data_IF_963154024063
#
_entry.id   IF_963154024063
#
_cell.length_a   1.000
_cell.length_b   1.000
_cell.length_c   1.000
_cell.angle_alpha   90.00
_cell.angle_beta   90.00
_cell.angle_gamma   90.00
#
_symmetry.space_group_name_H-M   'P 1'
#
loop_
_entity.id
_entity.type
_entity.pdbx_description
1 polymer ?
#
# COMPACT_ATOMS: atom_id res chain seq x y z
N UNK A 1 -5.50 -17.36 -15.93
CA UNK A 1 -5.63 -16.85 -14.85
C UNK A 1 -6.77 -17.04 -14.34
N UNK A 2 -6.71 -17.00 -13.07
CA UNK A 2 -8.28 -17.01 -12.22
C UNK A 2 -8.35 -16.16 -11.33
N UNK A 3 -9.17 -15.29 -10.71
CA UNK A 3 -9.18 -14.15 -9.80
C UNK A 3 -10.28 -14.55 -9.05
N UNK A 4 -9.84 -14.55 -7.72
CA UNK A 4 -10.79 -15.42 -6.44
C UNK A 4 -10.57 -14.31 -5.57
N UNK A 5 -11.73 -14.68 -4.88
CA UNK A 5 -12.07 -13.30 -3.23
C UNK A 5 -10.82 -14.90 -2.35
N UNK A 6 -10.19 -13.66 -1.77
CA UNK A 6 -9.45 -14.05 -0.40
C UNK A 6 -9.87 -13.88 0.99
N UNK A 7 -10.84 -14.58 1.37
CA UNK A 7 -11.39 -14.71 2.72
C UNK A 7 -10.25 -15.24 4.10
N UNK A 8 -9.37 -16.13 3.88
CA UNK A 8 -8.45 -16.45 4.91
C UNK A 8 -7.72 -15.42 4.85
N UNK A 9 -7.57 -14.88 6.28
CA UNK A 9 -6.56 -14.01 6.67
C UNK A 9 -4.87 -14.21 6.60
N UNK A 10 -4.95 -15.66 7.21
CA UNK A 10 -3.41 -16.62 6.82
C UNK A 10 -2.86 -16.27 5.64
N UNK A 11 -3.57 -16.94 4.61
CA UNK A 11 -3.44 -16.60 3.43
C UNK A 11 -2.75 -15.44 2.95
N UNK A 12 -3.82 -14.64 3.25
CA UNK A 12 -3.57 -13.09 2.77
C UNK A 12 -2.13 -12.53 3.42
N UNK A 13 -2.32 -12.59 4.63
CA UNK A 13 -1.09 -12.45 5.65
C UNK A 13 0.74 -12.62 5.48
N UNK A 14 0.49 -14.21 4.42
CA UNK A 14 1.94 -15.23 4.24
C UNK A 14 2.07 -14.58 2.77
N UNK A 15 1.45 -13.93 1.61
CA UNK A 15 1.21 -13.70 0.68
C UNK A 15 1.94 -12.21 0.82
N UNK A 16 1.63 -11.48 1.66
CA UNK A 16 1.81 -10.24 2.01
C UNK A 16 3.09 -10.09 2.35
N UNK A 17 3.61 -10.60 3.64
CA UNK A 17 5.18 -10.63 3.91
C UNK A 17 5.82 -11.01 3.06
N UNK A 18 5.14 -12.18 2.25
CA UNK A 18 6.51 -12.79 1.38
C UNK A 18 7.10 -11.92 0.40
N UNK A 19 5.43 -11.42 -0.20
CA UNK A 19 6.31 -10.48 -1.41
C UNK A 19 6.54 -9.17 -1.03
N UNK A 20 6.41 -8.38 0.26
CA UNK A 20 6.98 -7.45 0.58
C UNK A 20 5.69 -5.97 0.42
N UNK A 21 5.92 -5.66 1.24
CA UNK A 21 5.62 -3.46 0.44
C UNK A 21 5.64 -2.47 1.21
N UNK A 22 5.95 -1.29 0.46
CA UNK A 22 6.31 -0.13 1.16
C UNK A 22 5.44 0.64 1.74
N UNK A 23 4.26 0.19 2.15
CA UNK A 23 3.06 0.37 2.89
C UNK A 23 1.94 -0.35 3.59
N UNK A 24 1.73 -0.11 4.13
CA UNK A 24 0.70 -1.40 5.09
C UNK A 24 -0.91 -1.04 4.13
N UNK A 25 -1.37 -0.33 3.53
CA UNK A 25 -2.89 0.05 2.60
C UNK A 25 -3.38 -1.51 2.05
N UNK A 26 -2.68 -2.19 1.71
CA UNK A 26 -2.89 -3.86 1.17
C UNK A 26 -2.53 -4.64 2.66
N UNK A 27 -2.48 -4.39 3.85
CA UNK A 27 -2.39 -5.41 5.10
C UNK A 27 -4.09 -6.12 5.53
N UNK A 28 -4.05 -6.95 5.77
CA UNK A 28 -5.36 -7.32 6.16
C UNK A 28 -5.93 -6.55 7.47
N UNK A 29 -5.42 -5.68 8.40
CA UNK A 29 -6.06 -5.14 9.12
C UNK A 29 -6.05 -3.55 8.62
N UNK A 30 -5.87 -3.35 7.43
CA UNK A 30 -5.78 -2.03 7.17
C UNK A 30 -7.15 -2.51 6.28
N UNK A 31 -7.75 -3.58 5.77
CA UNK A 31 -9.37 -3.43 5.49
C UNK A 31 -10.00 -4.00 6.28
N UNK A 32 -9.94 -4.31 7.57
CA UNK A 32 -10.71 -4.26 8.73
C UNK A 32 -10.79 -2.84 9.12
N UNK A 33 -10.12 -1.90 9.43
CA UNK A 33 -9.99 -0.74 10.01
C UNK A 33 -11.37 0.28 8.85
N UNK A 34 -10.96 0.06 7.40
CA UNK A 34 -11.47 0.74 6.33
C UNK A 34 -13.24 -0.24 6.63
N UNK A 35 -13.32 -0.96 6.46
CA UNK A 35 -14.79 -2.17 7.22
C UNK A 35 -15.16 -0.97 8.54
N UNK A 36 -14.44 -0.99 9.57
CA UNK A 36 -15.03 0.12 10.73
C UNK A 36 -15.30 1.20 10.29
N UNK A 37 -14.37 1.66 9.03
CA UNK A 37 -15.09 3.59 9.07
C UNK A 37 -16.25 3.18 7.70
N UNK A 38 -16.68 1.96 7.58
CA UNK A 38 -18.06 1.76 6.72
C UNK A 38 -17.90 1.83 5.15
N UNK A 39 -16.48 1.05 5.16
CA UNK A 39 -16.54 1.37 3.50
C UNK A 39 -17.03 -0.50 3.12
N UNK A 40 -17.11 -0.66 2.20
CA UNK A 40 -16.73 -2.04 1.82
C UNK A 40 -15.52 -2.51 1.00
N UNK A 41 -14.88 -3.93 1.28
CA UNK A 41 -13.95 -4.12 0.81
C UNK A 41 -14.33 -5.12 -0.11
N UNK A 42 -13.39 -5.74 -0.67
CA UNK A 42 -12.92 -7.17 -1.47
C UNK A 42 -11.87 -7.02 -1.60
N UNK A 43 -11.30 -8.58 -0.83
CA UNK A 43 -9.54 -8.91 -1.01
C UNK A 43 -9.75 -10.01 -2.15
N UNK A 44 -8.91 -9.46 -3.20
CA UNK A 44 -8.65 -10.87 -4.61
C UNK A 44 -7.17 -10.95 -4.60
N UNK A 45 -7.51 -11.98 -5.01
CA UNK A 45 -6.13 -12.97 -4.94
C UNK A 45 -6.30 -13.28 -6.69
N UNK A 46 -4.95 -12.70 -7.30
CA UNK A 46 -4.53 -13.37 -8.35
C UNK A 46 -3.89 -14.82 -9.02
N UNK A 47 -4.46 -15.84 -9.73
CA UNK A 47 -3.96 -17.09 -9.87
C UNK A 47 -3.47 -17.57 -11.14
N UNK A 48 -2.10 -17.84 -11.16
CA UNK A 48 -1.92 -18.35 -12.30
C UNK A 48 -1.75 -19.95 -12.27
N UNK A 49 -2.48 -20.81 -12.89
CA UNK A 49 -2.99 -22.00 -11.91
C UNK A 49 -3.23 -22.30 -10.86
N UNK A 50 -2.68 -22.76 -9.86
CA UNK A 50 -2.76 -23.41 -8.53
C UNK A 50 -2.12 -21.88 -7.91
N UNK A 51 -0.83 -21.05 -8.48
CA UNK A 51 -0.42 -20.15 -7.37
C UNK A 51 -0.81 -18.85 -7.25
N UNK A 52 -0.61 -17.65 -6.46
CA UNK A 52 -1.03 -16.72 -6.27
C UNK A 52 0.39 -16.37 -6.30
N UNK A 53 -0.12 -15.22 -7.65
CA UNK A 53 0.38 -13.95 -8.31
C UNK A 53 0.68 -13.24 -7.77
N UNK A 54 -0.67 -12.41 -7.35
CA UNK A 54 -0.75 -11.06 -7.02
C UNK A 54 -2.04 -10.84 -6.07
N UNK A 55 -1.95 -10.07 -4.76
CA UNK A 55 -2.73 -9.98 -4.16
C UNK A 55 -3.73 -8.64 -4.26
N UNK A 56 -4.84 -7.64 -4.25
CA UNK A 56 -5.58 -6.84 -4.87
C UNK A 56 -6.27 -6.14 -3.12
N UNK A 57 -6.42 -5.87 -2.55
CA UNK A 57 -7.29 -4.76 -1.49
C UNK A 57 -7.85 -4.07 -2.61
N UNK A 58 -9.17 -4.50 -2.35
CA UNK A 58 -10.20 -2.73 -3.44
C UNK A 58 -11.46 -2.82 -2.62
N UNK A 59 -11.36 -1.32 -2.03
CA UNK A 59 -11.91 -0.55 -1.63
C UNK A 59 -13.08 0.43 -2.19
N UNK A 60 -14.43 0.18 -2.24
CA UNK A 60 -15.64 0.22 -2.82
C UNK A 60 -16.17 1.51 -2.32
N UNK A 61 -15.49 2.89 -3.24
CA UNK A 61 -16.07 3.60 -2.20
C UNK A 61 -17.44 4.31 -2.95
N UNK A 62 -18.72 4.68 -2.14
CA UNK A 62 -19.37 5.43 -2.64
C UNK A 62 -19.41 6.91 -2.38
N UNK A 63 -19.45 7.92 -3.68
CA UNK A 63 -19.14 9.40 -3.47
C UNK A 63 -20.24 10.20 -4.26
N UNK A 64 -20.54 11.52 -3.43
CA UNK A 64 -21.60 11.90 -4.38
C UNK A 64 -21.73 12.23 -5.92
N UNK A 65 -20.47 12.59 -6.12
CA UNK A 65 -19.69 12.56 -7.48
C UNK A 65 -19.29 11.34 -8.38
N UNK A 66 -19.93 10.13 -8.06
CA UNK A 66 -19.84 8.67 -8.51
C UNK A 66 -19.17 7.70 -7.91
N UNK A 67 -19.40 6.60 -7.48
CA UNK A 67 -19.02 5.95 -6.71
C UNK A 67 -17.83 4.90 -7.67
N UNK A 68 -16.60 4.70 -6.76
CA UNK A 68 -15.91 3.96 -7.71
C UNK A 68 -15.05 3.08 -6.56
N UNK A 69 -13.98 1.82 -7.06
CA UNK A 69 -13.50 1.03 -7.29
C UNK A 69 -11.51 1.78 -6.32
N UNK A 70 -11.02 1.69 -5.94
CA UNK A 70 -10.23 2.32 -5.05
C UNK A 70 -8.91 1.19 -4.77
N UNK A 71 -7.68 1.06 -4.99
CA UNK A 71 -6.96 0.13 -4.85
C UNK A 71 -5.90 0.62 -4.55
N UNK A 72 -5.26 1.09 -3.14
CA UNK A 72 -4.18 1.84 -2.56
C UNK A 72 -3.32 1.17 -2.66
N UNK A 73 -2.10 1.41 -3.10
CA UNK A 73 -1.07 0.62 -3.04
C UNK A 73 -0.49 -0.59 -3.73
N UNK A 74 -1.70 -1.17 -4.27
CA UNK A 74 -1.25 -2.23 -5.19
C UNK A 74 -2.01 -2.51 -6.17
N UNK A 75 -2.05 -3.40 -7.03
CA UNK A 75 -1.74 -4.52 -6.39
C UNK A 75 -0.05 -5.21 -6.34
N UNK A 76 -0.40 -5.87 -5.43
CA UNK A 76 1.21 -6.29 -4.73
C UNK A 76 0.93 -7.85 -5.41
N UNK A 77 2.52 -7.88 -5.84
CA UNK A 77 3.00 -8.95 -7.03
C UNK A 77 3.82 -9.98 -6.25
N UNK A 78 3.97 -11.03 -6.03
CA UNK A 78 4.91 -11.75 -5.83
C UNK A 78 6.36 -11.68 -6.13
N UNK A 79 7.60 -11.78 -5.24
CA UNK A 79 8.96 -11.99 -4.90
C UNK A 79 9.19 -12.96 -5.48
N UNK A 80 8.70 -13.62 -5.40
CA UNK A 80 9.05 -15.20 -5.58
C UNK A 80 9.34 -15.60 -7.15
N UNK A 81 8.68 -14.71 -7.76
CA UNK A 81 8.32 -14.70 -9.56
C UNK A 81 9.39 -13.89 -9.91
N UNK A 82 10.60 -13.44 -9.24
CA UNK A 82 11.73 -12.21 -9.73
C UNK A 82 12.19 -12.31 -11.21
N UNK A 83 11.44 -13.21 -12.40
CA UNK A 83 11.72 -12.74 -13.54
C UNK A 83 10.09 -12.62 -13.97
N UNK A 84 9.10 -11.75 -13.11
CA UNK A 84 8.03 -10.91 -13.66
C UNK A 84 8.97 -9.61 -14.47
N UNK A 85 9.07 -9.77 -15.31
CA UNK A 85 9.18 -8.95 -16.59
C UNK A 85 8.12 -8.16 -16.37
N UNK A 86 8.37 -6.85 -16.92
CA UNK A 86 7.30 -5.68 -17.09
C UNK A 86 5.94 -6.43 -18.53
N UNK A 87 6.03 -7.08 -18.72
CA UNK A 87 5.19 -8.04 -19.59
C UNK A 87 4.57 -8.37 -19.01
N UNK A 88 5.01 -9.52 -17.59
CA UNK A 88 4.33 -10.51 -16.89
C UNK A 88 2.89 -9.33 -15.82
N UNK A 89 3.79 -8.69 -15.29
CA UNK A 89 3.34 -7.19 -14.82
C UNK A 89 1.62 -6.61 -15.37
N UNK A 90 1.77 -5.95 -16.74
CA UNK A 90 0.96 -5.93 -17.80
C UNK A 90 0.37 -6.45 -17.70
N UNK A 91 0.28 -8.28 -18.23
CA UNK A 91 -0.60 -9.36 -18.48
C UNK A 91 -1.59 -9.64 -16.92
N UNK A 92 -1.02 -9.46 -15.55
CA UNK A 92 -2.09 -9.44 -14.45
C UNK A 92 -2.55 -8.10 -14.00
N UNK A 93 -1.98 -7.47 -14.65
CA UNK A 93 -3.22 -6.00 -14.57
C UNK A 93 -4.16 -5.87 -15.33
N UNK A 94 -3.48 -6.74 -16.46
CA UNK A 94 -4.57 -6.78 -17.59
C UNK A 94 -5.69 -7.31 -17.10
N UNK A 95 -5.40 -8.95 -16.24
CA UNK A 95 -6.42 -9.67 -16.24
C UNK A 95 -7.34 -8.98 -15.13
N UNK A 96 -6.80 -8.43 -13.70
CA UNK A 96 -7.07 -7.71 -13.13
C UNK A 96 -8.23 -6.55 -13.30
N UNK A 97 -7.38 -6.05 -14.24
CA UNK A 97 -8.35 -5.09 -14.39
C UNK A 97 -9.84 -5.53 -15.15
N UNK A 98 -9.43 -5.95 -16.44
CA UNK A 98 -10.78 -7.18 -16.93
C UNK A 98 -12.05 -7.27 -15.90
N UNK A 99 -11.47 -8.15 -14.42
CA UNK A 99 -12.48 -8.41 -13.42
C UNK A 99 -12.67 -7.13 -13.06
N UNK A 100 -12.27 -6.38 -12.63
CA UNK A 100 -12.73 -4.88 -12.17
C UNK A 100 -13.75 -4.05 -13.24
N UNK A 101 -13.39 -4.55 -14.39
CA UNK A 101 -14.51 -3.27 -15.14
C UNK A 101 -16.14 -4.39 -14.96
N UNK A 102 -15.65 -5.73 -14.86
CA UNK A 102 -16.98 -6.57 -15.22
C UNK A 102 -17.63 -6.51 -13.57
N UNK A 103 -17.10 -6.27 -12.38
CA UNK A 103 -17.39 -5.77 -10.81
C UNK A 103 -18.09 -4.31 -11.08
N UNK A 104 -17.23 -3.64 -11.69
CA UNK A 104 -17.50 -2.29 -11.25
C UNK A 104 -19.12 -1.81 -12.43
N UNK A 105 -19.21 -2.65 -13.40
CA UNK A 105 -20.27 -2.75 -14.25
C UNK A 105 -21.70 -3.12 -13.67
N UNK A 106 -21.49 -4.58 -12.90
CA UNK A 106 -22.19 -4.98 -12.62
C UNK A 106 -23.02 -4.29 -11.06
N UNK A 107 -22.08 -3.62 -10.73
CA UNK A 107 -22.09 -2.67 -9.00
C UNK A 107 -22.47 -1.53 -8.94
N UNK A 108 -22.48 -0.78 -10.42
CA UNK A 108 -22.93 0.16 -11.31
C UNK A 108 -21.71 1.56 -10.41
N UNK A 109 -20.39 0.91 -10.62
CA UNK A 109 -18.84 2.20 -10.45
C UNK A 109 -18.64 2.46 -11.42
N UNK A 110 -18.49 3.83 -11.24
CA UNK A 110 -18.08 4.31 -12.70
C UNK A 110 -16.62 4.39 -13.17
N UNK A 111 -16.00 4.39 -12.49
CA UNK A 111 -14.29 4.26 -12.39
C UNK A 111 -13.48 3.41 -11.40
N UNK A 112 -12.54 2.90 -12.07
CA UNK A 112 -11.24 2.13 -11.05
C UNK A 112 -10.45 3.33 -11.35
N UNK A 113 -9.37 3.48 -9.83
CA UNK A 113 -8.23 3.80 -9.20
C UNK A 113 -7.48 3.07 -8.98
N UNK A 114 -6.22 3.24 -9.32
CA UNK A 114 -5.22 1.76 -8.75
C UNK A 114 -4.36 3.03 -8.38
N UNK A 115 -3.23 2.65 -7.63
CA UNK A 115 -1.98 3.59 -7.49
C UNK A 115 -0.75 2.52 -6.60
N UNK A 116 -0.21 1.67 -7.49
CA UNK A 116 0.53 0.59 -7.12
C UNK A 116 2.26 1.60 -6.90
N UNK A 117 2.59 1.12 -6.29
CA UNK A 117 4.13 1.62 -5.55
C UNK A 117 5.33 1.03 -6.78
N UNK A 118 4.74 1.56 -8.21
CA UNK A 118 6.29 1.68 -8.98
C UNK A 118 6.88 2.47 -9.15
N UNK A 119 8.43 2.05 -9.16
CA UNK A 119 9.21 3.60 -9.45
C UNK A 119 8.91 3.73 -10.69
N UNK A 120 8.90 5.42 -10.85
CA UNK A 120 8.11 5.94 -12.25
C UNK A 120 9.51 5.91 -13.33
N UNK A 121 9.28 5.09 -14.16
CA UNK A 121 9.97 5.37 -15.15
C UNK A 121 9.02 4.79 -16.82
N UNK A 122 9.68 5.30 -17.76
CA UNK A 122 9.26 5.19 -18.53
C UNK A 122 8.55 3.49 -19.07
N UNK A 123 9.20 2.60 -18.82
CA UNK A 123 8.26 0.94 -19.03
C UNK A 123 7.05 1.11 -18.31
N UNK A 124 7.30 1.83 -16.73
CA UNK A 124 5.88 1.53 -16.07
C UNK A 124 4.76 2.24 -16.03
N UNK A 125 4.92 3.71 -16.84
CA UNK A 125 4.18 4.29 -17.36
C UNK A 125 3.39 3.66 -18.52
N UNK A 126 4.21 3.40 -19.72
CA UNK A 126 3.71 2.08 -20.60
C UNK A 126 2.49 0.72 -20.26
N UNK A 127 2.91 0.56 -19.55
CA UNK A 127 1.96 -0.37 -18.38
C UNK A 127 0.32 0.13 -18.94
N UNK A 128 0.46 1.28 -17.81
CA UNK A 128 -1.15 1.71 -17.71
C UNK A 128 -1.38 2.97 -18.66
N UNK A 129 -0.73 2.95 -19.43
CA UNK A 129 -1.19 3.66 -20.72
C UNK A 129 -1.83 2.71 -21.87
N UNK A 130 -0.80 1.96 -22.19
CA UNK A 130 -1.65 0.52 -22.54
C UNK A 130 -2.63 -0.06 -22.49
N UNK A 131 -2.89 -0.02 -20.89
CA UNK A 131 -3.95 -0.40 -20.38
C UNK A 131 -5.53 0.58 -20.44
N UNK A 132 -5.08 1.78 -20.88
CA UNK A 132 -6.36 3.01 -20.76
C UNK A 132 -6.39 3.49 -19.52
N UNK A 133 -5.30 3.69 -18.17
CA UNK A 133 -5.47 4.32 -17.41
C UNK A 133 -5.34 5.52 -17.94
N UNK A 134 -5.38 6.20 -16.83
CA UNK A 134 -5.11 8.35 -17.01
C UNK A 134 -4.52 8.43 -15.91
N UNK A 135 -3.63 9.30 -15.87
CA UNK A 135 -3.20 10.21 -14.65
C UNK A 135 -4.52 10.80 -13.73
N UNK A 136 -5.05 10.02 -12.30
CA UNK A 136 -5.76 10.99 -11.73
C UNK A 136 -5.24 12.39 -11.36
N UNK A 137 -6.44 13.48 -11.20
CA UNK A 137 -6.12 15.02 -11.17
C UNK A 137 -5.77 14.69 -9.31
N UNK A 138 -5.99 14.42 -8.89
CA UNK A 138 -5.86 14.41 -7.14
C UNK A 138 -5.66 12.64 -6.86
N UNK A 139 -4.56 13.27 -5.69
CA UNK A 139 -4.01 11.94 -4.81
C UNK A 139 -4.77 11.88 -3.65
N UNK A 140 -5.07 10.33 -3.53
CA UNK A 140 -5.44 9.65 -2.08
C UNK A 140 -4.51 9.57 -1.16
N UNK A 141 -3.36 9.15 -1.28
CA UNK A 141 -2.34 8.88 -0.66
C UNK A 141 -0.94 9.66 -1.07
N UNK A 142 -0.07 9.59 -0.37
CA UNK A 142 1.48 9.95 -0.24
C UNK A 142 1.81 9.45 -1.60
N UNK A 143 2.46 9.69 -2.48
CA UNK A 143 2.79 9.34 -4.19
C UNK A 143 4.49 9.01 -3.88
N UNK A 144 4.65 9.99 -2.69
CA UNK A 144 6.54 10.22 -2.60
C UNK A 144 6.68 9.78 -1.33
N UNK A 145 7.24 8.64 -1.19
CA UNK A 145 7.64 7.46 -0.43
C UNK A 145 9.16 8.19 -0.03
N UNK A 146 9.96 8.12 0.81
CA UNK A 146 11.50 8.40 1.67
C UNK A 146 11.48 7.13 2.29
N UNK A 147 12.35 6.07 1.66
CA UNK A 147 12.51 4.66 1.76
C UNK A 147 13.69 5.14 2.88
N UNK A 148 14.44 4.39 3.68
CA UNK A 148 15.18 4.14 4.10
C UNK A 148 15.76 2.61 4.10
N UNK A 149 16.74 2.45 3.83
CA UNK A 149 17.40 0.60 3.52
C UNK A 149 17.74 0.25 5.18
N UNK A 150 16.91 0.10 6.06
CA UNK A 150 17.63 -0.34 7.52
C UNK A 150 18.20 -1.86 7.38
N UNK A 151 19.15 -2.64 6.04
CA UNK A 151 19.61 -4.00 6.33
C UNK A 151 20.82 -3.35 6.34
N UNK A 152 21.24 -2.02 6.40
CA UNK A 152 22.71 -1.64 7.01
C UNK A 152 22.84 -1.65 8.09
N UNK A 153 24.19 -1.48 8.95
CA UNK A 153 24.66 -1.45 10.18
C UNK A 153 24.30 0.17 10.33
N UNK A 154 23.98 0.07 12.22
CA UNK A 154 23.44 1.71 12.33
C UNK A 154 24.99 2.05 12.42
N UNK A 155 25.82 1.87 12.41
CA UNK A 155 26.87 2.93 12.04
C UNK A 155 27.04 3.46 10.50
N UNK A 156 26.71 2.47 9.23
CA UNK A 156 26.28 3.39 8.28
C UNK A 156 25.36 4.14 8.00
N UNK A 157 24.02 3.31 8.70
CA UNK A 157 22.84 4.50 8.57
C UNK A 157 23.29 5.87 8.96
N UNK A 158 23.79 5.94 10.06
CA UNK A 158 24.36 7.42 11.10
C UNK A 158 25.24 7.56 9.93
N UNK A 159 26.25 7.23 9.39
CA UNK A 159 27.51 8.09 8.65
C UNK A 159 26.98 8.53 7.24
N UNK A 160 25.27 7.89 7.05
CA UNK A 160 24.84 8.67 5.52
C UNK A 160 23.84 9.25 6.26
N UNK A 161 23.35 9.32 7.20
CA UNK A 161 22.59 10.65 7.49
C UNK A 161 23.43 11.68 7.20
N UNK A 162 22.46 13.47 7.05
CA UNK A 162 23.02 14.58 7.35
C UNK A 162 24.14 14.63 8.79
N UNK A 163 24.94 16.05 8.61
CA UNK A 163 25.75 16.22 10.08
C UNK A 163 25.21 16.78 11.01
N UNK A 164 23.96 16.98 10.73
CA UNK A 164 22.83 17.45 11.61
C UNK A 164 22.06 17.23 12.67
N UNK A 165 21.23 15.82 11.86
CA UNK A 165 20.56 14.74 11.99
C UNK A 165 21.19 13.73 13.25
N UNK A 166 22.54 13.31 12.72
CA UNK A 166 23.58 12.70 13.65
C UNK A 166 24.11 13.33 15.36
N UNK A 167 23.94 14.97 14.71
CA UNK A 167 24.03 15.85 16.00
C UNK A 167 23.27 15.76 17.00
N UNK A 168 22.03 15.62 16.85
CA UNK A 168 20.83 15.60 16.99
C UNK A 168 20.34 14.27 17.93
N UNK A 169 20.59 13.56 16.88
CA UNK A 169 20.40 12.18 17.95
C UNK A 169 21.34 11.45 18.76
N UNK A 170 22.55 12.00 18.62
CA UNK A 170 23.74 11.83 19.82
C UNK A 170 23.55 12.70 21.14
N UNK A 171 22.60 13.86 20.65
CA UNK A 171 22.10 14.99 21.67
C UNK A 171 21.17 14.19 22.48
N UNK A 172 19.96 13.62 22.03
CA UNK A 172 19.18 13.19 22.42
C UNK A 172 19.15 11.77 23.48
N UNK A 173 20.10 11.45 22.97
CA UNK A 173 20.73 10.43 24.23
C UNK A 173 22.02 10.91 25.44
N UNK A 174 22.39 11.90 25.43
CA UNK A 174 23.09 12.88 26.24
C UNK A 174 21.96 13.34 27.14
N UNK A 175 21.26 14.11 26.63
CA UNK A 175 19.92 14.59 27.39
C UNK A 175 18.97 13.57 28.02
N UNK A 176 19.38 12.12 27.91
CA UNK A 176 18.86 10.72 28.98
C UNK A 176 17.18 10.73 28.29
N UNK A 177 17.02 11.24 26.94
CA UNK A 177 15.70 10.67 26.23
C UNK A 177 15.60 8.88 26.35
N UNK A 178 14.45 9.15 26.93
CA UNK A 178 13.86 7.44 26.62
C UNK A 178 12.75 7.74 25.60
N UNK A 179 13.17 6.03 24.40
CA UNK A 179 12.54 5.80 23.68
C UNK A 179 11.08 4.27 24.19
N UNK A 180 10.29 4.20 24.43
CA UNK A 180 8.91 3.24 24.85
C UNK A 180 7.98 2.75 23.65
N UNK A 181 8.27 1.26 23.49
CA UNK A 181 7.09 1.39 22.86
C UNK A 181 6.01 0.74 23.42
N UNK A 182 4.65 0.96 23.10
CA UNK A 182 3.67 1.01 23.88
C UNK A 182 2.18 0.57 23.17
N UNK A 183 1.28 -0.01 23.25
CA UNK A 183 0.47 -0.57 22.23
C UNK A 183 -1.16 -0.08 23.34
N UNK A 184 -1.10 0.24 24.47
CA UNK A 184 -2.18 0.39 25.62
C UNK A 184 -3.08 1.37 24.81
N UNK A 185 -4.11 1.06 25.64
CA UNK A 185 -5.17 2.56 24.83
C UNK A 185 -5.09 3.97 25.59
N UNK A 186 -4.06 3.64 26.52
CA UNK A 186 -3.49 5.50 27.27
C UNK A 186 -2.67 5.72 26.08
N UNK A 187 -1.92 4.76 25.77
CA UNK A 187 -0.73 5.28 24.68
C UNK A 187 -0.98 6.09 23.82
N UNK A 188 -2.21 6.09 23.08
CA UNK A 188 -3.20 6.45 21.88
C UNK A 188 -3.85 7.73 22.74
N UNK A 189 -3.77 8.08 23.80
CA UNK A 189 -4.34 9.12 24.57
C UNK A 189 -3.12 10.32 24.63
N UNK A 190 -2.04 10.14 25.43
CA UNK A 190 -0.88 10.69 25.68
C UNK A 190 -0.54 10.72 24.08
N UNK A 191 -0.49 10.21 23.16
CA UNK A 191 0.01 10.74 21.57
C UNK A 191 -1.27 11.72 21.19
N UNK A 192 -2.54 11.67 21.39
CA UNK A 192 -3.53 12.45 20.53
C UNK A 192 -3.15 13.85 21.18
N UNK A 193 -2.65 14.01 22.63
CA UNK A 193 -2.57 15.15 23.10
C UNK A 193 -1.25 16.38 22.42
N UNK A 194 0.14 15.17 22.19
CA UNK A 194 1.01 16.05 21.70
C UNK A 194 0.33 16.07 20.48
N UNK A 195 -0.14 15.38 19.38
CA UNK A 195 -0.48 15.62 17.82
C UNK A 195 -1.54 16.74 18.23
N UNK A 196 -2.58 16.89 18.58
CA UNK A 196 -3.20 18.22 18.76
C UNK A 196 -3.26 19.19 19.37
N UNK A 197 -1.33 19.64 20.04
CA UNK A 197 -0.76 20.55 20.04
C UNK A 197 -0.08 21.34 19.20
N UNK A 198 0.54 19.82 18.80
CA UNK A 198 1.31 20.36 16.79
C UNK A 198 0.32 20.63 16.07
N UNK A 199 -0.91 20.06 15.61
CA UNK A 199 -1.58 21.09 14.54
C UNK A 199 -2.47 21.94 15.10
N UNK A 200 -2.36 22.40 16.16
CA UNK A 200 -2.70 24.34 16.88
C UNK A 200 -1.25 25.18 16.55
N UNK A 201 0.15 24.73 16.22
CA UNK A 201 1.20 25.43 15.76
C UNK A 201 1.29 25.90 14.74
#
# INVERSE_FOLDING_TARGET
MNIQEITNKTQWQEFFDEAGSPSFLQSWEWGELEEKMGYEIIRLGVYNKNELTAIAQTIKIKAKRGNFLFIPHGPIFSISNLKCQISNKKYIIAQFLNFLISLAKKENYSFIRIAPVFEDREETRKIFQDLGFRKAPIYMHAERLWVLDITKSEEQLLTEMRKTTRYLIRKSERDNVIIERRTDEKAVDDFWKIYEETAKR
#
